data_IF_216268940174
#
_entry.id   IF_216268940174
#
_cell.length_a   1.000
_cell.length_b   1.000
_cell.length_c   1.000
_cell.angle_alpha   90.00
_cell.angle_beta   90.00
_cell.angle_gamma   90.00
#
_symmetry.space_group_name_H-M   'P 1'
#
loop_
_entity.id
_entity.type
_entity.pdbx_description
1 polymer ?
#
# COMPACT_ATOMS: atom_id res chain seq x y z
N UNK A 1 -14.16 5.98 18.21
CA UNK A 1 -13.58 5.32 17.01
C UNK A 1 -12.52 4.60 17.30
N UNK A 2 -12.84 3.62 16.76
CA UNK A 2 -12.00 2.13 17.03
C UNK A 2 -10.81 2.43 15.99
N UNK A 3 -9.47 2.31 16.46
CA UNK A 3 -8.74 2.63 15.87
C UNK A 3 -7.97 1.37 15.07
N UNK A 4 -8.25 0.24 15.26
CA UNK A 4 -8.17 -0.99 14.63
C UNK A 4 -8.45 -1.40 13.31
N UNK A 5 -9.92 -1.22 13.24
CA UNK A 5 -10.40 -1.20 11.88
C UNK A 5 -10.04 -0.72 11.08
N UNK A 6 -9.44 0.45 10.72
CA UNK A 6 -8.76 1.11 9.51
C UNK A 6 -7.62 0.20 9.67
N UNK A 7 -6.61 -0.08 10.15
CA UNK A 7 -5.47 -0.67 10.35
C UNK A 7 -5.82 -2.49 9.84
N UNK A 8 -6.54 -2.35 9.94
CA UNK A 8 -7.34 -4.41 9.36
C UNK A 8 -7.53 -3.80 8.26
N UNK A 9 -8.50 -3.03 7.15
CA UNK A 9 -8.34 -2.88 6.08
C UNK A 9 -7.09 -2.52 5.13
N UNK A 10 -6.16 -1.71 6.07
CA UNK A 10 -4.79 -1.49 5.07
C UNK A 10 -4.09 -2.87 5.17
N UNK A 11 -4.24 -3.68 6.12
CA UNK A 11 -3.92 -4.75 6.12
C UNK A 11 -4.21 -6.16 5.17
N UNK A 12 -5.59 -5.85 4.96
CA UNK A 12 -6.18 -6.82 3.88
C UNK A 12 -5.86 -6.37 2.76
N UNK A 13 -5.82 -5.11 2.27
CA UNK A 13 -5.53 -4.50 1.17
C UNK A 13 -3.75 -4.70 0.53
N UNK A 14 -3.06 -4.80 1.80
CA UNK A 14 -1.64 -5.84 1.32
C UNK A 14 -1.80 -6.90 0.77
N UNK A 15 -2.77 -7.73 1.63
CA UNK A 15 -2.65 -9.24 1.49
C UNK A 15 -3.47 -9.98 -0.01
N UNK A 16 -4.18 -8.87 -0.26
CA UNK A 16 -5.12 -8.75 -1.63
C UNK A 16 -4.14 -8.15 -3.02
N UNK A 17 -3.32 -7.05 -2.91
CA UNK A 17 -2.24 -6.98 -3.50
C UNK A 17 -1.11 -8.03 -3.57
N UNK A 18 -1.23 -8.08 -2.65
CA UNK A 18 0.07 -9.69 -2.99
C UNK A 18 -0.06 -10.82 -3.43
N UNK A 19 -1.37 -11.18 -3.93
CA UNK A 19 -1.91 -11.92 -4.88
C UNK A 19 -1.30 -11.85 -6.39
N UNK A 20 -1.35 -10.44 -6.60
CA UNK A 20 -0.82 -9.77 -8.22
C UNK A 20 0.48 -10.07 -7.78
N UNK A 21 0.92 -10.89 -9.33
CA UNK A 21 2.32 -11.03 -9.81
C UNK A 21 3.07 -9.68 -10.07
N UNK A 22 4.70 -9.64 -9.57
CA UNK A 22 5.28 -8.90 -10.20
C UNK A 22 5.50 -8.58 -11.60
N UNK A 23 5.68 -8.23 -12.21
CA UNK A 23 5.75 -6.42 -12.33
C UNK A 23 4.39 -5.69 -12.02
N UNK A 24 3.45 -6.10 -12.07
CA UNK A 24 1.52 -5.42 -12.63
C UNK A 24 1.19 -5.39 -10.96
N UNK A 25 2.02 -5.91 -9.82
CA UNK A 25 1.81 -5.42 -8.47
C UNK A 25 2.13 -3.61 -8.51
N UNK A 26 3.11 -3.36 -8.78
CA UNK A 26 3.54 -2.06 -8.35
C UNK A 26 2.08 -1.17 -9.65
N UNK A 27 2.42 -1.66 -10.39
CA UNK A 27 1.77 -0.26 -11.81
C UNK A 27 0.12 -0.15 -10.95
N UNK A 28 -0.60 -1.19 -10.60
CA UNK A 28 -1.95 -1.37 -9.98
C UNK A 28 -1.82 -0.70 -8.63
N UNK A 29 -0.67 -0.57 -7.76
CA UNK A 29 -0.67 0.08 -7.06
C UNK A 29 -0.51 1.78 -7.12
N UNK A 30 0.41 1.74 -8.24
CA UNK A 30 0.48 3.24 -8.50
C UNK A 30 -0.96 4.30 -9.14
N UNK A 31 -1.57 2.96 -10.10
CA UNK A 31 -3.27 3.56 -10.54
C UNK A 31 -3.71 3.39 -9.36
N UNK A 32 -3.84 2.73 -8.48
CA UNK A 32 -5.42 3.35 -7.11
C UNK A 32 -4.67 4.56 -6.23
N UNK A 33 -3.31 4.63 -6.22
CA UNK A 33 -2.27 6.19 -5.27
C UNK A 33 -3.29 7.38 -6.18
N UNK A 34 -3.12 7.22 -7.69
CA UNK A 34 -3.59 8.45 -8.76
C UNK A 34 -5.38 8.27 -8.50
N UNK A 35 -5.99 7.44 -8.46
CA UNK A 35 -7.70 7.61 -7.84
C UNK A 35 -7.99 7.68 -7.00
N UNK A 36 -6.87 7.36 -5.99
CA UNK A 36 -7.01 7.86 -4.69
C UNK A 36 -6.77 9.16 -4.79
N UNK A 37 -6.67 10.26 -5.51
CA UNK A 37 -5.88 10.92 -5.48
C UNK A 37 -7.05 12.41 -6.46
N UNK A 38 -7.48 11.45 -7.14
CA UNK A 38 -8.53 11.86 -8.17
C UNK A 38 -9.81 12.12 -7.27
N UNK A 39 -10.22 11.47 -6.57
CA UNK A 39 -11.54 11.28 -5.78
C UNK A 39 -11.58 12.58 -4.93
N UNK A 40 -10.63 13.15 -5.07
CA UNK A 40 -10.87 14.58 -4.18
C UNK A 40 -11.43 15.67 -5.46
N UNK A 41 -11.31 15.37 -6.24
CA UNK A 41 -12.54 16.46 -6.90
C UNK A 41 -13.91 16.32 -7.77
N UNK A 42 -13.76 15.40 -6.62
CA UNK A 42 -15.71 14.61 -6.39
C UNK A 42 -15.99 15.34 -5.11
N UNK A 43 -15.51 15.90 -4.28
CA UNK A 43 -15.78 15.91 -2.81
C UNK A 43 -15.62 18.02 -2.60
N UNK A 44 -15.51 18.25 -3.35
CA UNK A 44 -15.31 20.04 -3.52
C UNK A 44 -14.68 20.94 -2.41
N UNK A 45 -14.30 19.99 -1.55
CA UNK A 45 -14.18 20.52 -0.21
C UNK A 45 -12.61 21.96 0.07
N UNK A 46 -11.59 21.49 -0.85
CA UNK A 46 -10.87 22.15 -0.95
C UNK A 46 -11.43 23.13 -2.19
N UNK A 47 -11.85 23.24 -2.73
CA UNK A 47 -12.07 23.57 -4.57
C UNK A 47 -11.25 24.27 -5.16
N UNK A 48 -10.74 25.15 -5.50
CA UNK A 48 -9.25 25.14 -6.63
C UNK A 48 -8.28 24.52 -6.57
N UNK A 49 -8.08 24.00 -4.95
CA UNK A 49 -6.77 23.71 -4.36
C UNK A 49 -6.77 22.27 -4.12
N UNK A 50 -7.69 21.43 -4.69
CA UNK A 50 -7.37 20.12 -5.10
C UNK A 50 -7.11 20.00 -7.12
N UNK A 51 -6.83 20.44 -7.68
CA UNK A 51 -6.19 20.55 -8.82
C UNK A 51 -4.99 20.58 -8.71
N UNK A 52 -4.15 20.93 -7.64
CA UNK A 52 -2.70 21.11 -7.75
C UNK A 52 -2.54 19.66 -6.84
N UNK A 53 -3.48 19.66 -6.05
CA UNK A 53 -3.10 18.62 -5.52
C UNK A 53 -3.62 17.04 -6.29
N UNK A 54 -4.09 16.96 -6.95
CA UNK A 54 -4.28 15.83 -8.22
C UNK A 54 -3.37 15.84 -8.96
N UNK A 55 -3.36 17.39 -9.59
CA UNK A 55 -1.58 17.18 -10.31
C UNK A 55 -0.32 16.22 -9.90
N UNK A 56 -0.38 16.76 -8.00
CA UNK A 56 0.63 16.06 -7.77
C UNK A 56 0.71 15.23 -7.75
N UNK A 57 -0.14 14.56 -6.95
CA UNK A 57 -0.86 12.91 -6.68
C UNK A 57 -0.52 11.80 -8.27
N UNK A 58 -1.31 12.53 -9.22
CA UNK A 58 -0.98 11.94 -10.82
C UNK A 58 0.76 12.21 -10.98
N UNK A 59 1.48 12.75 -10.74
CA UNK A 59 2.97 13.10 -10.98
C UNK A 59 3.67 11.94 -10.07
N UNK A 60 3.01 11.78 -8.68
CA UNK A 60 4.02 10.89 -7.91
C UNK A 60 3.30 9.44 -8.61
N UNK A 61 1.85 9.06 -8.79
CA UNK A 61 1.78 7.99 -9.30
C UNK A 61 2.36 7.60 -10.94
N UNK A 62 2.96 8.29 -11.87
CA UNK A 62 3.11 8.38 -12.52
C UNK A 62 5.40 8.00 -12.47
N UNK A 63 5.30 8.49 -11.53
CA UNK A 63 6.98 8.21 -10.83
C UNK A 63 6.74 6.51 -10.12
N UNK A 64 5.50 6.50 -9.60
CA UNK A 64 4.91 5.19 -9.08
C UNK A 64 5.29 3.97 -9.35
N UNK A 65 5.05 4.01 -11.36
CA UNK A 65 5.00 3.03 -12.14
C UNK A 65 6.30 2.37 -12.44
N UNK A 66 7.71 3.35 -11.87
CA UNK A 66 8.92 2.52 -11.73
C UNK A 66 9.71 2.45 -10.16
N UNK A 67 8.87 2.97 -9.37
CA UNK A 67 9.61 2.70 -7.73
C UNK A 67 8.39 3.10 -7.08
N UNK A 68 8.26 1.66 -5.77
CA UNK A 68 7.71 1.51 -4.66
C UNK A 68 7.52 2.70 -3.59
N UNK A 69 8.93 3.33 -3.85
CA UNK A 69 9.15 4.56 -3.10
C UNK A 69 7.90 5.91 -3.00
N UNK A 70 7.68 6.17 -4.30
CA UNK A 70 6.80 6.77 -4.78
C UNK A 70 5.25 6.48 -4.69
N UNK A 71 5.20 5.61 -4.77
CA UNK A 71 3.84 5.10 -4.17
C UNK A 71 3.63 4.91 -2.94
N UNK A 72 4.62 4.74 -1.91
CA UNK A 72 4.45 5.10 -0.91
C UNK A 72 4.46 6.54 0.23
N UNK A 73 4.84 7.18 -1.05
CA UNK A 73 5.05 8.70 -0.77
C UNK A 73 3.33 9.07 -1.08
N UNK A 74 2.83 9.19 -2.12
CA UNK A 74 1.23 8.80 -2.62
C UNK A 74 0.61 9.26 -1.56
N UNK A 75 0.29 7.76 -1.11
CA UNK A 75 -0.33 7.28 -0.22
C UNK A 75 -0.45 8.39 1.40
N UNK A 76 0.83 8.85 2.13
CA UNK A 76 1.55 9.87 2.74
C UNK A 76 0.69 10.99 2.04
N UNK A 77 0.80 11.49 1.35
CA UNK A 77 0.52 12.74 0.67
C UNK A 77 -1.41 12.68 0.91
N UNK A 78 -1.75 11.65 0.23
CA UNK A 78 -3.38 10.83 0.24
C UNK A 78 -3.42 11.06 1.99
N UNK A 79 -2.52 10.70 3.05
CA UNK A 79 -3.13 10.72 4.38
C UNK A 79 -2.92 12.13 4.53
N UNK A 80 -2.13 13.24 4.51
CA UNK A 80 -2.33 14.74 4.85
C UNK A 80 -3.25 15.44 4.54
N UNK A 81 -3.57 15.19 2.78
CA UNK A 81 -4.55 15.69 2.65
C UNK A 81 -5.94 15.38 3.02
N UNK A 82 -6.40 14.10 3.36
CA UNK A 82 -7.17 13.47 4.59
C UNK A 82 -7.26 14.04 5.76
N UNK A 83 -5.89 14.56 6.38
CA UNK A 83 -6.42 15.10 7.37
C UNK A 83 -6.53 16.72 7.53
N UNK A 84 -6.30 17.51 6.45
CA UNK A 84 -6.76 18.97 6.08
C UNK A 84 -8.16 18.58 5.96
N UNK A 85 -8.78 18.04 4.86
CA UNK A 85 -10.10 17.78 4.54
C UNK A 85 -10.57 17.54 6.55
N UNK A 86 -10.28 16.53 7.34
CA UNK A 86 -10.49 16.46 8.23
C UNK A 86 -10.82 17.71 9.16
N UNK A 87 -9.17 17.96 9.72
CA UNK A 87 -9.58 19.21 10.02
C UNK A 87 -10.23 20.48 9.81
N UNK A 88 -10.71 20.69 8.58
CA UNK A 88 -11.58 21.63 8.06
C UNK A 88 -12.67 21.57 8.01
N UNK A 89 -13.70 20.04 8.71
CA UNK A 89 -14.61 19.77 8.30
C UNK A 89 -15.97 19.47 7.16
N UNK A 90 -14.62 19.28 6.39
CA UNK A 90 -15.41 19.41 5.00
C UNK A 90 -15.00 17.63 4.37
N UNK A 91 -15.97 16.51 4.69
CA UNK A 91 -15.54 15.14 4.29
C UNK A 91 -14.91 15.09 3.13
N UNK A 92 -14.41 13.81 2.43
CA UNK A 92 -14.06 13.81 0.89
C UNK A 92 -15.25 12.75 0.42
N UNK A 93 -15.60 11.99 1.63
CA UNK A 93 -17.26 11.52 0.78
C UNK A 93 -18.27 12.33 1.95
N UNK A 94 -19.37 12.99 0.81
CA UNK A 94 -20.79 13.66 1.28
C UNK A 94 -21.70 12.48 2.34
N UNK A 95 -21.11 11.33 2.22
CA UNK A 95 -21.74 10.53 2.22
C UNK A 95 -21.47 10.08 4.14
N UNK A 96 -20.30 10.05 4.25
CA UNK A 96 -19.19 9.38 5.32
C UNK A 96 -18.01 10.17 5.63
N UNK A 97 -18.78 11.47 7.11
CA UNK A 97 -17.86 11.98 7.76
C UNK A 97 -16.54 10.71 8.33
N UNK A 98 -16.78 9.89 8.58
CA UNK A 98 -15.60 9.39 9.38
C UNK A 98 -14.58 8.52 8.44
N UNK A 99 -14.82 8.68 7.12
CA UNK A 99 -14.24 7.89 6.02
C UNK A 99 -12.60 8.45 5.54
N UNK A 100 -12.65 9.94 5.90
CA UNK A 100 -11.24 10.50 5.61
C UNK A 100 -10.27 10.15 6.99
N UNK A 101 -11.21 9.87 8.19
CA UNK A 101 -10.02 9.71 9.50
C UNK A 101 -9.82 8.02 9.28
N UNK A 102 -10.65 7.22 8.87
CA UNK A 102 -10.17 5.99 8.22
C UNK A 102 -8.99 5.89 7.47
N UNK A 103 -8.97 6.72 5.87
CA UNK A 103 -8.20 6.69 4.91
C UNK A 103 -6.68 7.15 5.61
N UNK A 104 -6.70 8.30 6.68
CA UNK A 104 -5.74 8.49 7.12
C UNK A 104 -4.99 7.71 7.84
N UNK A 105 -5.76 6.88 8.35
CA UNK A 105 -4.80 5.26 9.21
C UNK A 105 -4.59 4.44 8.32
N UNK A 106 -5.35 4.22 7.87
CA UNK A 106 -4.69 2.83 6.30
C UNK A 106 -3.77 3.01 5.58
N UNK A 107 -3.50 4.32 4.92
CA UNK A 107 -2.64 4.66 4.04
C UNK A 107 -1.26 4.99 4.54
N UNK A 108 -0.99 5.35 5.61
CA UNK A 108 0.52 4.62 6.48
C UNK A 108 0.89 3.77 6.72
N UNK A 109 0.02 2.68 6.81
CA UNK A 109 0.37 1.26 6.59
C UNK A 109 0.52 0.91 5.11
N UNK A 110 -0.12 1.12 4.40
CA UNK A 110 0.24 0.95 2.80
C UNK A 110 1.75 1.10 2.43
N UNK A 111 1.58 2.69 3.11
CA UNK A 111 2.48 3.01 2.37
C UNK A 111 4.18 2.32 3.12
N UNK A 112 4.26 2.48 4.48
CA UNK A 112 5.37 1.26 5.33
C UNK A 112 5.71 0.12 4.54
N UNK A 113 4.44 -0.42 3.88
CA UNK A 113 4.71 -1.48 2.92
C UNK A 113 5.21 -1.46 1.44
N UNK A 114 4.65 -0.60 0.87
CA UNK A 114 5.64 -0.03 -0.22
C UNK A 114 6.80 0.65 0.28
N UNK A 115 7.34 1.03 1.00
CA UNK A 115 8.28 1.15 1.18
C UNK A 115 9.73 0.31 1.43
N UNK A 116 8.79 -1.05 2.01
CA UNK A 116 9.81 -2.31 1.88
C UNK A 116 9.20 -2.61 0.80
N UNK A 117 9.05 -2.30 -0.34
CA UNK A 117 9.11 -2.73 -1.74
C UNK A 117 8.18 -3.71 -2.74
N UNK A 118 6.73 -3.88 -1.28
CA UNK A 118 5.68 -4.32 -2.08
C UNK A 118 6.05 -5.68 -1.57
N UNK A 119 6.64 -6.07 -0.58
CA UNK A 119 6.97 -7.37 -0.81
C UNK A 119 5.61 -8.71 -0.88
N UNK A 120 5.91 -9.77 -1.17
CA UNK A 120 4.59 -11.00 -1.19
C UNK A 120 4.66 -11.03 0.37
N UNK A 121 3.22 -10.61 0.63
CA UNK A 121 2.74 -10.95 2.30
C UNK A 121 2.26 -12.98 2.00
N UNK A 122 2.05 -13.48 1.34
CA UNK A 122 1.53 -14.82 0.96
C UNK A 122 3.18 -15.74 1.05
N UNK A 123 3.85 -14.89 0.26
CA UNK A 123 4.82 -15.87 0.34
C UNK A 123 5.87 -15.79 1.07
N UNK A 124 5.91 -14.82 2.34
CA UNK A 124 6.48 -14.43 3.23
C UNK A 124 6.22 -15.42 4.59
N UNK A 125 5.30 -15.37 4.30
CA UNK A 125 3.97 -16.42 5.70
C UNK A 125 4.32 -17.74 4.95
N UNK A 126 4.09 -18.26 3.52
CA UNK A 126 4.25 -19.73 3.45
C UNK A 126 5.96 -19.39 3.75
N UNK A 127 6.79 -19.36 3.29
CA UNK A 127 8.19 -19.40 3.48
C UNK A 127 8.45 -19.57 5.44
N UNK A 128 7.89 -18.88 6.02
CA UNK A 128 7.61 -18.91 7.36
C UNK A 128 7.09 -20.58 7.80
N UNK A 129 6.22 -20.75 7.34
CA UNK A 129 5.33 -21.89 7.92
C UNK A 129 6.05 -23.16 7.58
N UNK A 130 6.77 -23.44 6.17
CA UNK A 130 7.42 -24.04 5.52
C UNK A 130 8.80 -25.10 6.31
N UNK A 131 8.71 -25.37 7.40
CA UNK A 131 9.55 -26.11 7.79
C UNK A 131 10.73 -27.25 7.46
N UNK A 132 12.00 -26.70 7.54
CA UNK A 132 13.13 -26.78 7.18
C UNK A 132 12.32 -28.38 6.76
N UNK A 133 13.06 -28.86 5.15
CA UNK A 133 13.40 -30.20 4.60
C UNK A 133 15.11 -29.92 4.74
N UNK A 134 15.45 -29.86 6.56
CA UNK A 134 17.27 -30.13 6.40
C UNK A 134 17.07 -31.60 5.99
N UNK A 135 18.61 -31.50 5.17
CA UNK A 135 19.11 -32.28 4.62
C UNK A 135 18.86 -34.08 5.16
N UNK A 136 18.52 -34.93 3.96
CA UNK A 136 19.05 -36.16 3.90
C UNK A 136 20.06 -36.30 2.79
N UNK A 137 21.51 -36.02 3.01
CA UNK A 137 22.25 -36.31 2.71
C UNK A 137 23.51 -36.18 3.20
N UNK A 138 23.22 -37.64 4.07
CA UNK A 138 24.81 -37.90 4.88
C UNK A 138 24.58 -39.30 5.33
N UNK A 139 25.13 -40.01 3.90
CA UNK A 139 25.69 -41.10 3.94
C UNK A 139 25.96 -41.50 2.83
N UNK A 140 27.16 -40.99 2.25
CA UNK A 140 27.45 -41.64 1.07
C UNK A 140 28.86 -41.30 1.08
N UNK A 141 29.42 -41.78 2.19
CA UNK A 141 31.25 -41.25 2.56
C UNK A 141 31.93 -42.95 2.43
N UNK A 142 32.07 -43.01 0.92
CA UNK A 142 33.78 -43.29 1.01
C UNK A 142 34.28 -44.97 1.48
N UNK A 143 34.05 -45.92 0.43
CA UNK A 143 35.12 -46.75 0.30
C UNK A 143 35.97 -46.47 -0.95
N UNK A 144 37.28 -45.88 -0.66
CA UNK A 144 38.38 -45.46 -1.54
C UNK A 144 39.20 -46.73 -2.13
N UNK A 145 39.86 -47.30 -3.35
CA UNK A 145 40.56 -47.74 -3.83
C UNK A 145 41.69 -49.16 -3.43
N UNK A 146 41.75 -50.15 -4.44
CA UNK A 146 42.59 -51.11 -4.28
C UNK A 146 42.60 -52.00 -5.40
#
# INVERSE_FOLDING_TARGET
>A
MNLVSPVIVGIIYCLLMSLIKEPHRRHFNAIMVGGAGAAYLSGGGFGPWELPFVALTAYVAYRGLDSWAFIGVGWLLHTAWDMAHHLKGDPILPFHHDASLACAICDPVIALWCFRGGPSLIALVRRRFRPGRTAVHAHDHVSAPS
#
